data_IF_601068111080
#
_entry.id   IF_601068111080
#
_cell.length_a   1.000
_cell.length_b   1.000
_cell.length_c   1.000
_cell.angle_alpha   90.00
_cell.angle_beta   90.00
_cell.angle_gamma   90.00
#
_symmetry.space_group_name_H-M   'P 1'
#
loop_
_entity.id
_entity.type
_entity.pdbx_description
1 polymer ?
#
# COMPACT_ATOMS: atom_id res chain seq x y z
N UNK A 1 16.28 -6.44 3.54
CA UNK A 1 16.30 -7.72 1.87
C UNK A 1 14.58 -8.05 1.97
N UNK A 2 13.98 -8.42 2.95
CA UNK A 2 12.39 -8.69 3.14
C UNK A 2 11.62 -7.36 2.75
N UNK A 3 12.11 -5.74 2.90
CA UNK A 3 11.10 -4.49 2.52
C UNK A 3 11.37 -4.62 0.77
N UNK A 4 12.75 -4.77 0.44
CA UNK A 4 12.66 -5.26 -0.94
C UNK A 4 11.98 -6.01 -1.85
N UNK A 5 11.90 -6.97 -1.16
CA UNK A 5 10.87 -8.21 -1.44
C UNK A 5 9.35 -7.89 -1.58
N UNK A 6 8.88 -7.35 -0.58
CA UNK A 6 7.42 -7.04 -0.35
C UNK A 6 7.69 -5.60 -1.20
N UNK A 7 8.23 -4.65 -1.67
CA UNK A 7 8.13 -3.92 -2.65
C UNK A 7 8.07 -4.32 -4.04
N UNK A 8 8.76 -5.48 -4.12
CA UNK A 8 9.01 -6.20 -5.63
C UNK A 8 7.53 -6.87 -5.70
N UNK A 9 7.18 -7.58 -5.06
CA UNK A 9 6.19 -8.44 -5.09
C UNK A 9 5.07 -7.45 -5.26
N UNK A 10 4.58 -6.48 -4.68
CA UNK A 10 3.65 -5.22 -4.68
C UNK A 10 3.74 -4.72 -6.11
N UNK A 11 5.13 -4.39 -6.62
CA UNK A 11 5.30 -3.65 -7.84
C UNK A 11 4.71 -4.62 -8.98
N UNK A 12 5.14 -6.30 -8.91
CA UNK A 12 4.59 -6.94 -10.32
C UNK A 12 3.17 -6.98 -9.89
N UNK A 13 2.48 -6.84 -8.87
CA UNK A 13 0.87 -7.22 -8.99
C UNK A 13 0.67 -5.68 -9.41
N UNK A 14 1.02 -4.84 -8.99
CA UNK A 14 0.83 -3.56 -9.79
C UNK A 14 0.79 -3.22 -11.11
N UNK A 15 1.52 -3.91 -11.60
CA UNK A 15 1.72 -3.95 -13.35
C UNK A 15 0.88 -5.69 -13.61
N UNK A 16 0.60 -5.74 -13.18
CA UNK A 16 -0.20 -7.11 -13.42
C UNK A 16 0.95 -7.85 -14.24
N UNK A 17 1.63 -7.97 -13.63
CA UNK A 17 2.80 -9.37 -13.67
C UNK A 17 3.00 -10.86 -12.79
N UNK A 18 3.23 -11.76 -13.24
CA UNK A 18 3.35 -12.70 -12.95
C UNK A 18 3.96 -13.53 -11.74
N UNK A 19 3.79 -13.60 -10.96
CA UNK A 19 4.69 -14.14 -9.43
C UNK A 19 4.87 -15.30 -9.57
N UNK A 20 6.39 -15.75 -9.84
CA UNK A 20 6.55 -17.81 -9.88
C UNK A 20 6.17 -18.40 -8.69
N UNK A 21 5.50 -19.50 -8.83
CA UNK A 21 5.50 -20.16 -7.11
C UNK A 21 6.61 -20.32 -6.29
N UNK A 22 7.99 -20.36 -6.88
CA UNK A 22 8.79 -20.81 -6.50
C UNK A 22 9.13 -19.27 -5.50
N UNK A 23 9.19 -17.85 -6.04
CA UNK A 23 9.67 -16.68 -5.30
C UNK A 23 8.28 -16.53 -4.41
N UNK A 24 6.89 -16.83 -4.53
CA UNK A 24 6.05 -16.76 -3.33
C UNK A 24 6.52 -17.85 -2.56
N UNK A 25 7.01 -19.04 -2.73
CA UNK A 25 6.83 -19.61 -1.55
C UNK A 25 8.50 -19.52 -0.47
N UNK A 26 9.68 -18.64 -1.42
CA UNK A 26 10.62 -18.22 -0.56
C UNK A 26 10.19 -17.01 -0.19
N UNK A 27 9.44 -15.83 -0.39
CA UNK A 27 8.70 -15.06 0.57
C UNK A 27 8.01 -15.28 1.42
N UNK A 28 7.02 -16.15 1.68
CA UNK A 28 6.12 -16.99 2.33
C UNK A 28 7.14 -17.21 3.69
N UNK A 29 8.19 -18.14 3.28
CA UNK A 29 9.03 -19.18 4.68
C UNK A 29 10.04 -17.96 5.18
N UNK A 30 10.32 -16.49 4.29
CA UNK A 30 11.33 -15.51 4.98
C UNK A 30 9.84 -15.14 5.88
N UNK A 31 9.01 -14.42 5.95
CA UNK A 31 8.02 -14.32 6.79
C UNK A 31 7.89 -14.77 8.11
N UNK A 32 7.45 -16.24 7.91
CA UNK A 32 6.78 -16.99 8.89
C UNK A 32 8.13 -17.40 9.69
N UNK A 33 9.26 -17.32 9.29
CA UNK A 33 10.54 -17.77 9.97
C UNK A 33 10.74 -16.35 10.59
N UNK A 34 10.72 -15.32 9.73
CA UNK A 34 11.23 -13.73 11.25
C UNK A 34 9.90 -13.49 12.38
N UNK A 35 8.38 -13.75 11.78
CA UNK A 35 7.32 -14.01 12.81
C UNK A 35 8.00 -15.02 13.81
N UNK A 36 8.08 -16.00 13.66
CA UNK A 36 8.76 -17.11 14.70
C UNK A 36 10.49 -16.96 15.31
N UNK A 37 11.33 -16.20 14.73
CA UNK A 37 12.14 -16.08 15.61
C UNK A 37 12.23 -14.69 16.29
N UNK A 38 11.16 -14.25 16.63
CA UNK A 38 11.20 -12.98 17.07
C UNK A 38 10.84 -13.04 18.57
N UNK A 39 11.96 -13.04 19.11
CA UNK A 39 12.53 -13.49 20.90
C UNK A 39 13.24 -11.80 20.93
N UNK A 40 12.56 -11.27 21.79
CA UNK A 40 12.43 -9.95 23.01
C UNK A 40 13.14 -9.00 22.38
N UNK A 41 13.17 -8.45 21.03
CA UNK A 41 13.55 -7.27 20.37
C UNK A 41 12.16 -6.35 20.08
N UNK A 42 10.99 -7.05 20.03
CA UNK A 42 10.05 -6.44 20.02
C UNK A 42 9.12 -5.88 21.23
N UNK A 43 9.57 -6.31 21.88
CA UNK A 43 9.17 -6.08 23.76
C UNK A 43 9.52 -4.82 23.99
N UNK A 44 10.78 -4.09 23.68
CA UNK A 44 11.46 -2.89 23.83
C UNK A 44 10.77 -1.86 23.57
N UNK A 45 10.02 -2.60 21.96
CA UNK A 45 9.35 -1.08 20.87
C UNK A 45 7.98 -1.18 21.10
N UNK A 46 7.39 -2.24 21.67
CA UNK A 46 6.12 -2.14 22.23
C UNK A 46 5.68 -1.70 23.64
N UNK A 47 6.85 -1.90 24.47
CA UNK A 47 6.86 -1.63 25.99
C UNK A 47 7.45 -0.18 26.68
N UNK A 48 7.93 0.53 25.31
CA UNK A 48 8.71 1.58 24.83
C UNK A 48 7.40 2.70 24.00
N UNK A 49 6.71 2.37 23.34
CA UNK A 49 6.27 3.58 22.33
C UNK A 49 4.59 2.91 22.35
N UNK A 50 4.05 2.25 23.30
CA UNK A 50 2.90 2.13 23.63
C UNK A 50 2.14 0.82 22.79
N UNK A 51 1.02 0.21 22.78
CA UNK A 51 0.09 -1.30 21.99
C UNK A 51 -0.08 -0.66 20.40
N UNK A 52 0.18 0.92 20.05
CA UNK A 52 0.59 1.18 18.60
C UNK A 52 1.40 0.61 17.77
N UNK A 53 2.35 0.44 18.17
CA UNK A 53 3.65 -0.34 17.14
C UNK A 53 3.18 -1.86 16.78
N UNK A 54 3.84 -2.20 15.37
CA UNK A 54 3.72 -3.77 15.18
C UNK A 54 4.14 -4.45 15.92
N UNK A 55 3.77 -5.45 16.09
CA UNK A 55 4.20 -6.72 16.94
C UNK A 55 4.45 -7.81 16.40
N UNK A 56 3.86 -8.19 14.68
CA UNK A 56 4.71 -9.15 14.27
C UNK A 56 5.84 -9.09 13.51
N UNK A 57 5.86 -7.90 12.75
CA UNK A 57 6.91 -7.65 11.74
C UNK A 57 7.57 -6.27 12.21
N UNK A 58 8.59 -6.09 12.10
CA UNK A 58 9.58 -4.85 12.19
C UNK A 58 10.95 -5.33 10.86
N UNK A 59 11.10 -3.69 10.64
CA UNK A 59 12.05 -4.01 9.80
C UNK A 59 13.40 -4.25 10.54
N UNK A 60 14.48 -4.42 9.87
CA UNK A 60 16.13 -4.58 9.89
C UNK A 60 16.54 -3.40 10.36
N UNK A 61 17.74 -3.24 11.12
CA UNK A 61 18.58 -1.96 11.35
C UNK A 61 19.11 -2.00 9.57
N UNK A 62 19.48 -2.97 9.41
CA UNK A 62 20.12 -3.35 7.80
C UNK A 62 19.27 -2.53 6.87
N UNK A 63 17.96 -2.88 7.00
CA UNK A 63 16.85 -2.67 5.76
C UNK A 63 16.41 -1.32 5.94
N UNK A 64 16.26 -0.55 7.30
CA UNK A 64 16.46 0.44 7.57
C UNK A 64 17.66 1.68 6.72
N UNK A 65 18.45 0.87 7.02
CA UNK A 65 19.91 1.55 6.54
C UNK A 65 20.37 1.90 5.10
N UNK A 66 19.42 1.15 4.25
CA UNK A 66 19.04 1.37 2.45
C UNK A 66 18.70 2.34 2.07
N UNK A 67 17.63 3.44 2.84
CA UNK A 67 16.66 4.43 2.56
C UNK A 67 17.46 5.68 3.01
N UNK A 68 18.80 5.50 3.11
CA UNK A 68 19.20 6.70 3.86
C UNK A 68 18.66 7.34 4.66
N UNK A 69 17.96 6.61 5.46
CA UNK A 69 16.75 7.19 6.44
C UNK A 69 16.18 5.80 7.19
N UNK A 70 16.01 5.61 8.89
CA UNK A 70 15.55 4.94 9.62
C UNK A 70 14.59 4.14 9.30
N UNK A 71 13.69 5.14 8.61
CA UNK A 71 12.04 5.21 8.07
C UNK A 71 12.04 4.59 6.50
N UNK A 72 11.63 2.91 5.95
CA UNK A 72 11.18 2.68 5.07
C UNK A 72 9.71 3.36 4.00
N UNK A 73 10.17 3.46 2.95
CA UNK A 73 9.25 4.04 2.42
C UNK A 73 8.17 2.72 1.88
N UNK A 74 7.25 3.76 1.51
CA UNK A 74 5.64 2.98 1.05
C UNK A 74 6.07 2.36 -0.07
N UNK A 75 5.24 1.33 -0.49
CA UNK A 75 5.72 0.37 -1.82
C UNK A 75 5.15 1.64 -2.92
N UNK A 76 4.47 2.77 -3.12
CA UNK A 76 4.44 3.91 -3.89
C UNK A 76 5.54 5.10 -4.10
N UNK A 77 6.77 4.83 -2.95
CA UNK A 77 7.81 5.71 -3.15
C UNK A 77 7.56 6.85 -2.42
N UNK A 78 6.72 7.06 -1.91
CA UNK A 78 6.27 8.52 -0.46
C UNK A 78 7.35 7.82 0.78
N UNK A 79 7.81 8.44 1.15
CA UNK A 79 8.78 8.41 2.82
C UNK A 79 7.88 9.01 3.87
N UNK A 80 7.10 8.15 4.65
CA UNK A 80 6.74 8.59 5.34
C UNK A 80 7.33 9.48 6.31
N UNK A 81 6.94 10.63 7.64
CA UNK A 81 7.26 11.41 8.40
C UNK A 81 7.42 10.57 9.62
N UNK A 82 6.39 9.70 10.02
CA UNK A 82 6.63 8.97 11.11
C UNK A 82 6.88 7.27 11.53
N UNK A 83 7.68 7.00 12.28
CA UNK A 83 8.03 5.65 12.19
C UNK A 83 6.58 4.57 12.47
N UNK A 84 5.39 5.29 12.72
CA UNK A 84 4.58 4.45 12.90
C UNK A 84 3.95 3.84 11.84
N UNK A 85 3.60 4.47 10.85
CA UNK A 85 3.21 4.57 9.46
C UNK A 85 4.36 3.80 8.77
N UNK A 86 5.51 4.42 8.50
CA UNK A 86 6.33 3.68 8.06
C UNK A 86 6.48 1.52 8.77
N UNK A 87 6.57 1.64 9.88
CA UNK A 87 6.53 0.74 10.47
C UNK A 87 5.45 -0.60 10.12
N UNK A 88 4.18 -0.20 10.25
CA UNK A 88 2.92 -0.92 9.87
C UNK A 88 2.42 -0.91 8.56
N UNK A 89 2.79 -0.12 7.66
CA UNK A 89 2.94 -0.14 5.99
C UNK A 89 4.00 -1.70 5.82
N UNK A 90 5.30 -1.57 6.54
CA UNK A 90 6.18 -2.40 6.39
C UNK A 90 5.58 -3.89 6.53
N UNK A 91 4.85 -4.02 8.42
CA UNK A 91 4.06 -5.31 8.57
C UNK A 91 3.04 -5.96 7.91
N UNK A 92 1.83 -4.73 7.64
CA UNK A 92 0.55 -4.71 7.31
C UNK A 92 0.92 -5.34 5.71
N UNK A 93 2.01 -4.88 4.89
CA UNK A 93 2.10 -5.04 3.61
C UNK A 93 2.40 -6.68 3.55
N UNK A 94 3.07 -6.92 4.58
CA UNK A 94 4.18 -8.39 4.50
C UNK A 94 2.85 -9.71 4.53
N UNK A 95 1.45 -9.11 5.50
CA UNK A 95 0.81 -9.91 6.02
C UNK A 95 -0.07 -10.15 5.49
N UNK A 96 -0.56 -9.02 4.11
CA UNK A 96 -1.58 -8.98 3.31
C UNK A 96 -1.19 -9.99 1.64
N UNK A 97 0.21 -10.01 1.69
CA UNK A 97 0.78 -10.47 0.85
C UNK A 97 0.87 -12.52 1.34
N UNK A 98 1.02 -12.94 3.03
CA UNK A 98 0.49 -13.90 3.00
C UNK A 98 -0.53 -14.08 2.88
N UNK A 99 -1.41 -13.46 3.48
CA UNK A 99 -2.46 -14.06 3.56
C UNK A 99 -3.22 -13.98 1.71
N UNK A 100 -3.14 -13.60 1.15
CA UNK A 100 -3.36 -13.58 -0.23
C UNK A 100 -3.36 -15.10 -0.96
N UNK A 101 -2.05 -15.59 -0.42
CA UNK A 101 -1.50 -17.13 -0.98
C UNK A 101 -1.53 -17.72 0.36
N UNK A 102 -2.00 -18.10 1.46
CA UNK A 102 -1.86 -18.54 2.85
C UNK A 102 -2.94 -18.28 3.85
N UNK A 103 -4.39 -18.17 3.07
CA UNK A 103 -5.28 -17.76 4.08
C UNK A 103 -6.12 -18.77 4.81
N UNK A 104 -6.10 -20.02 4.26
CA UNK A 104 -6.27 -21.24 4.92
C UNK A 104 -5.20 -22.08 6.00
N UNK A 105 -3.92 -21.43 5.95
CA UNK A 105 -3.11 -21.80 6.56
C UNK A 105 -3.54 -21.50 8.07
N UNK A 106 -3.42 -21.98 9.22
CA UNK A 106 -3.74 -22.43 10.10
C UNK A 106 -3.10 -20.59 11.32
N UNK A 107 -1.73 -21.08 10.92
CA UNK A 107 -0.79 -20.29 11.69
C UNK A 107 -0.82 -18.86 11.11
N UNK A 108 -0.86 -19.04 9.82
CA UNK A 108 -1.33 -17.55 8.96
C UNK A 108 -2.61 -16.93 9.42
N UNK A 109 -3.58 -17.97 9.96
CA UNK A 109 -4.55 -17.04 10.35
C UNK A 109 -4.77 -16.57 11.61
N UNK A 110 -4.09 -17.25 12.64
CA UNK A 110 -4.00 -16.77 13.68
C UNK A 110 -3.17 -15.46 13.87
N UNK A 111 -2.16 -15.46 12.96
CA UNK A 111 -0.81 -13.94 12.51
C UNK A 111 -1.86 -13.28 12.96
N UNK A 112 -2.73 -13.15 11.23
CA UNK A 112 -3.92 -12.15 11.02
C UNK A 112 -4.81 -11.71 11.89
N UNK A 113 -4.89 -12.84 13.08
CA UNK A 113 -6.13 -12.47 13.32
C UNK A 113 -5.63 -11.49 14.99
N UNK A 114 -4.64 -11.89 15.34
CA UNK A 114 -3.83 -11.08 16.84
C UNK A 114 -3.56 -9.77 15.72
N UNK A 115 -2.95 -9.48 14.62
CA UNK A 115 -2.82 -8.09 14.16
C UNK A 115 -4.33 -7.70 13.99
N UNK A 116 -4.81 -8.04 13.75
CA UNK A 116 -6.65 -7.64 13.69
C UNK A 116 -7.05 -6.69 15.03
N UNK A 117 -6.73 -7.59 15.80
CA UNK A 117 -7.44 -7.57 17.45
C UNK A 117 -5.93 -6.05 17.98
N UNK A 118 -5.34 -6.01 17.66
CA UNK A 118 -4.02 -4.85 17.52
C UNK A 118 -4.62 -3.98 17.10
N UNK A 119 -4.90 -3.99 15.67
CA UNK A 119 -5.68 -2.55 14.84
C UNK A 119 -6.42 -2.49 15.78
N UNK A 120 -8.15 -2.92 16.06
CA UNK A 120 -9.11 -2.41 16.48
C UNK A 120 -8.89 -1.87 18.10
N UNK A 121 -7.56 -2.04 18.62
CA UNK A 121 -7.12 -1.08 19.44
C UNK A 121 -7.06 0.33 19.47
N UNK A 122 -6.61 0.88 18.27
CA UNK A 122 -6.60 2.22 17.69
C UNK A 122 -7.63 2.94 17.74
N UNK A 123 -8.00 3.94 17.76
CA UNK A 123 -9.44 4.67 17.34
C UNK A 123 -9.14 5.30 16.14
N UNK A 124 -9.79 4.31 15.19
CA UNK A 124 -9.71 5.20 14.06
C UNK A 124 -10.67 6.82 14.08
N UNK A 125 -11.55 6.63 14.74
CA UNK A 125 -12.46 8.01 14.70
C UNK A 125 -12.60 9.35 15.23
N UNK A 126 -10.80 9.32 15.78
CA UNK A 126 -10.29 10.07 15.96
C UNK A 126 -9.11 10.50 15.41
N UNK A 127 -9.11 9.99 14.84
CA UNK A 127 -7.20 10.02 14.17
C UNK A 127 -6.72 11.15 12.83
N UNK A 128 -7.68 11.34 12.18
CA UNK A 128 -7.96 12.28 11.15
C UNK A 128 -7.51 13.45 11.24
N UNK A 129 -7.40 13.93 12.27
CA UNK A 129 -6.63 15.33 13.07
C UNK A 129 -5.62 16.14 12.83
N UNK A 130 -4.57 15.12 12.96
CA UNK A 130 -3.08 15.59 13.08
C UNK A 130 -2.44 14.41 12.81
N UNK A 131 -1.60 14.34 12.22
CA UNK A 131 -0.17 13.59 11.70
C UNK A 131 -0.62 12.36 10.45
N UNK A 132 -0.18 11.43 9.91
CA UNK A 132 -0.04 10.58 8.86
C UNK A 132 -1.24 9.46 9.19
N UNK A 133 -1.81 9.37 9.88
CA UNK A 133 -2.92 8.58 10.22
C UNK A 133 -3.73 8.24 9.20
N UNK A 134 -4.16 9.24 8.11
CA UNK A 134 -4.97 8.91 7.47
C UNK A 134 -3.95 8.05 5.55
N UNK A 135 -2.44 8.56 5.90
CA UNK A 135 -2.10 7.17 5.40
C UNK A 135 -1.79 5.82 6.23
N UNK A 136 -1.76 5.64 7.32
CA UNK A 136 -1.79 4.66 8.21
C UNK A 136 -3.43 3.90 7.69
N UNK A 137 -4.71 4.41 8.08
CA UNK A 137 -6.01 3.69 7.70
C UNK A 137 -6.03 3.69 5.90
N UNK A 138 -5.26 3.92 5.66
CA UNK A 138 -4.90 3.65 3.63
C UNK A 138 -4.20 1.97 4.03
N UNK A 139 -3.28 2.04 4.46
CA UNK A 139 -2.21 1.06 4.84
C UNK A 139 -3.29 -0.63 5.50
N UNK A 140 -4.10 -0.09 6.56
CA UNK A 140 -5.09 -1.25 7.17
C UNK A 140 -6.20 -1.37 6.42
N UNK A 141 -6.66 -0.51 5.51
CA UNK A 141 -8.20 -1.00 4.53
C UNK A 141 -6.99 -1.75 3.32
N UNK A 142 -6.13 -1.72 2.66
CA UNK A 142 -5.69 -3.08 1.70
C UNK A 142 -5.53 -4.29 2.57
N UNK A 143 -4.70 -3.98 3.74
CA UNK A 143 -5.22 -5.29 4.74
C UNK A 143 -6.30 -5.55 4.63
N UNK A 144 -7.53 -5.56 4.96
CA UNK A 144 -8.73 -5.84 5.27
C UNK A 144 -9.18 -6.24 3.72
N UNK A 145 -9.08 -5.78 2.87
CA UNK A 145 -9.31 -5.84 1.39
C UNK A 145 -8.83 -7.03 1.04
N UNK A 146 -7.83 -8.05 1.75
CA UNK A 146 -7.42 -9.23 1.52
C UNK A 146 -8.28 -9.97 2.14
N UNK A 147 -7.82 -9.82 3.61
CA UNK A 147 -7.77 -10.54 4.53
C UNK A 147 -9.57 -10.71 5.24
N UNK A 148 -10.65 -9.38 5.40
CA UNK A 148 -11.35 -9.42 5.97
C UNK A 148 -12.50 -9.07 4.50
N UNK A 149 -12.55 -9.86 3.27
CA UNK A 149 -13.17 -9.38 2.35
C UNK A 149 -14.52 -9.32 2.68
N UNK A 150 -15.33 -9.72 3.28
CA UNK A 150 -16.73 -9.47 4.17
C UNK A 150 -17.22 -8.21 4.44
N UNK A 151 -16.30 -7.88 5.26
CA UNK A 151 -16.64 -6.80 6.43
C UNK A 151 -16.43 -5.00 5.26
N UNK A 152 -17.24 -5.10 4.25
CA UNK A 152 -17.40 -3.74 3.39
C UNK A 152 -18.10 -3.10 3.97
N UNK A 153 -18.58 -2.93 5.23
CA UNK A 153 -19.42 -1.45 5.87
C UNK A 153 -18.47 -1.13 6.63
N UNK A 154 -17.58 -1.31 7.07
CA UNK A 154 -16.73 -1.48 7.95
C UNK A 154 -15.79 -0.26 7.35
N UNK A 155 -14.87 -1.10 5.95
CA UNK A 155 -14.07 -0.46 5.15
C UNK A 155 -14.73 0.91 4.03
N UNK A 156 -15.95 0.42 4.04
CA UNK A 156 -16.78 1.50 3.34
C UNK A 156 -16.67 3.12 4.55
N UNK A 157 -16.64 2.25 5.83
CA UNK A 157 -17.10 3.59 6.85
C UNK A 157 -16.02 4.29 6.84
N UNK A 158 -14.53 3.25 7.10
CA UNK A 158 -13.19 3.99 6.99
C UNK A 158 -12.65 5.11 5.75
N UNK A 159 -13.16 4.16 4.84
CA UNK A 159 -12.77 4.50 3.16
C UNK A 159 -13.36 6.49 3.46
N UNK A 160 -15.29 6.12 3.80
CA UNK A 160 -15.54 7.61 3.94
C UNK A 160 -14.85 8.53 4.73
N UNK A 161 -14.20 8.31 5.50
CA UNK A 161 -13.53 9.23 6.66
C UNK A 161 -12.40 9.62 5.87
N UNK A 162 -11.98 8.59 5.08
CA UNK A 162 -10.06 9.25 4.48
C UNK A 162 -10.76 10.09 3.62
N UNK A 163 -11.59 10.08 2.72
CA UNK A 163 -12.19 10.28 1.46
C UNK A 163 -12.59 11.94 1.67
N UNK A 164 -13.42 12.08 3.01
CA UNK A 164 -13.54 13.23 3.83
C UNK A 164 -12.68 14.48 3.66
N UNK A 165 -11.41 13.66 4.70
CA UNK A 165 -10.19 14.28 4.89
C UNK A 165 -9.50 14.93 4.14
N UNK A 166 -9.27 14.13 3.10
CA UNK A 166 -8.05 13.88 2.19
C UNK A 166 -8.65 14.70 0.66
N UNK A 167 -9.78 14.55 0.25
CA UNK A 167 -10.24 15.09 -0.74
C UNK A 167 -11.27 16.51 -0.54
N UNK A 168 -11.93 16.79 0.70
CA UNK A 168 -12.89 18.19 1.12
C UNK A 168 -11.71 19.53 1.58
N UNK A 169 -10.57 18.91 1.81
CA UNK A 169 -9.39 20.48 2.33
C UNK A 169 -8.02 20.02 1.27
N UNK A 170 -7.67 20.71 0.88
CA UNK A 170 -6.60 20.93 -0.17
C UNK A 170 -5.73 20.89 0.48
N UNK A 171 -5.09 21.09 2.30
CA UNK A 171 -4.30 21.02 2.67
C UNK A 171 -3.79 19.56 3.17
N UNK A 172 -4.66 18.94 3.63
CA UNK A 172 -4.75 17.60 4.33
C UNK A 172 -4.21 16.53 2.67
N UNK A 173 -4.48 17.04 1.33
CA UNK A 173 -4.31 16.19 0.31
C UNK A 173 -2.50 16.26 0.33
N UNK A 174 -1.59 17.17 0.78
CA UNK A 174 -0.65 17.15 1.16
C UNK A 174 -0.24 16.31 1.97
N UNK A 175 -1.04 15.79 2.80
CA UNK A 175 -0.76 14.83 4.09
C UNK A 175 -0.19 13.26 3.98
N UNK A 176 -1.81 12.87 3.23
CA UNK A 176 -2.38 11.20 2.71
C UNK A 176 -1.00 11.69 1.65
N UNK A 177 -0.30 10.01 1.13
CA UNK A 177 0.45 9.52 0.02
C UNK A 177 -0.81 9.34 -0.65
N UNK A 178 -0.36 10.25 -1.67
CA UNK A 178 -1.52 10.63 -2.63
C UNK A 178 -1.17 9.38 -3.46
N UNK A 179 -0.58 8.29 -3.96
CA UNK A 179 -0.10 7.22 -5.33
C UNK A 179 -0.91 5.83 -3.99
N UNK A 180 -0.53 5.77 -2.93
CA UNK A 180 -0.45 5.13 -2.41
C UNK A 180 -2.58 4.80 -1.65
N UNK A 181 -2.79 5.93 -1.70
CA UNK A 181 -4.72 6.53 -1.49
C UNK A 181 -5.47 5.80 -2.90
N UNK A 182 -4.67 6.00 -4.73
CA UNK A 182 -5.12 5.86 -5.21
C UNK A 182 -5.23 4.26 -5.71
N UNK A 183 -3.64 3.76 -5.14
CA UNK A 183 -3.55 2.10 -5.34
C UNK A 183 -4.99 1.54 -4.54
N UNK A 184 -5.52 1.87 -3.27
CA UNK A 184 -5.99 1.26 -2.28
C UNK A 184 -7.58 1.49 -2.97
N UNK A 185 -7.88 2.58 -3.71
CA UNK A 185 -8.95 2.78 -4.38
C UNK A 185 -9.26 1.82 -5.52
N UNK A 186 -7.93 1.50 -6.19
CA UNK A 186 -8.02 0.79 -7.83
C UNK A 186 -7.99 -0.63 -7.03
N UNK A 187 -7.35 -1.08 -5.98
CA UNK A 187 -8.58 -2.37 -5.18
C UNK A 187 -9.67 -2.42 -4.43
N UNK A 188 -10.00 -2.08 -4.42
CA UNK A 188 -11.67 -1.58 -3.82
C UNK A 188 -12.79 -1.48 -4.85
N UNK A 189 -12.24 -0.77 -5.90
CA UNK A 189 -13.38 -0.26 -6.73
C UNK A 189 -14.43 -1.24 -7.24
N UNK A 190 -13.96 -2.42 -7.69
CA UNK A 190 -15.20 -3.69 -7.90
C UNK A 190 -15.98 -4.30 -7.06
N UNK A 191 -15.87 -3.69 -5.90
CA UNK A 191 -16.47 -4.00 -4.08
C UNK A 191 -17.28 -2.91 -3.87
N UNK A 192 -16.90 -1.23 -4.20
CA UNK A 192 -17.77 -0.37 -3.59
C UNK A 192 -17.67 0.52 -4.65
N UNK A 193 -19.41 1.29 -4.67
CA UNK A 193 -19.54 2.18 -5.48
C UNK A 193 -18.95 3.57 -4.95
N UNK A 194 -19.20 4.04 -4.06
CA UNK A 194 -18.21 4.99 -3.42
C UNK A 194 -16.75 5.26 -3.50
N UNK A 195 -16.11 3.97 -3.86
CA UNK A 195 -14.90 4.45 -4.58
C UNK A 195 -15.00 4.65 -5.89
N UNK A 196 -16.23 3.81 -6.74
CA UNK A 196 -16.03 4.15 -8.03
C UNK A 196 -16.32 5.85 -8.85
N UNK A 197 -17.25 6.21 -7.55
CA UNK A 197 -17.73 7.65 -7.81
C UNK A 197 -16.50 8.73 -7.47
N UNK A 198 -15.97 8.21 -6.57
CA UNK A 198 -14.27 9.09 -6.71
C UNK A 198 -13.29 9.42 -7.36
N UNK A 199 -13.33 7.83 -8.00
CA UNK A 199 -12.65 7.49 -9.12
C UNK A 199 -12.89 8.60 -10.44
N UNK A 200 -14.44 8.52 -10.74
CA UNK A 200 -14.83 8.88 -11.73
C UNK A 200 -14.52 10.25 -11.58
N UNK A 201 -15.22 11.02 -10.85
CA UNK A 201 -14.90 12.56 -9.99
C UNK A 201 -13.78 13.03 -10.59
N UNK A 202 -12.61 12.08 -10.43
CA UNK A 202 -10.97 12.69 -10.77
C UNK A 202 -10.51 11.81 -12.27
N UNK A 203 -11.27 11.31 -12.62
CA UNK A 203 -11.03 10.44 -13.96
C UNK A 203 -10.00 11.30 -14.56
N UNK A 204 -10.48 12.52 -15.48
CA UNK A 204 -9.63 13.54 -16.64
C UNK A 204 -8.68 14.18 -15.84
N UNK A 205 -8.55 14.02 -14.59
CA UNK A 205 -7.20 14.92 -14.40
C UNK A 205 -6.14 13.29 -13.68
N UNK A 206 -6.46 12.20 -13.13
CA UNK A 206 -5.89 11.09 -13.38
C UNK A 206 -5.29 10.49 -15.05
N UNK A 207 -6.27 10.81 -15.58
CA UNK A 207 -5.92 10.57 -16.80
C UNK A 207 -4.67 11.74 -17.97
N UNK A 208 -4.86 12.99 -17.88
CA UNK A 208 -3.82 13.49 -17.96
C UNK A 208 -2.68 13.61 -17.27
N UNK A 209 -2.94 12.84 -15.74
CA UNK A 209 -1.06 12.90 -15.22
C UNK A 209 -0.71 11.34 -15.67
N UNK A 210 -1.79 10.35 -16.23
CA UNK A 210 -0.95 9.18 -17.07
C UNK A 210 -0.33 9.46 -18.21
N UNK A 211 -0.83 10.40 -19.28
CA UNK A 211 -0.37 10.78 -20.68
C UNK A 211 1.04 11.59 -20.11
N UNK A 212 0.88 12.13 -19.10
CA UNK A 212 2.03 13.26 -18.96
C UNK A 212 3.89 12.69 -18.49
N UNK A 213 4.71 13.24 -19.53
CA UNK A 213 6.03 12.35 -19.40
C UNK A 213 6.59 12.40 -17.69
N UNK A 214 6.94 11.35 -17.05
CA UNK A 214 7.51 11.59 -15.40
C UNK A 214 8.75 11.08 -15.79
N UNK A 215 9.88 12.39 -15.13
CA UNK A 215 11.19 12.23 -14.91
C UNK A 215 11.06 10.30 -14.30
N UNK A 216 12.36 9.98 -14.59
CA UNK A 216 12.73 8.29 -13.88
C UNK A 216 14.09 8.49 -13.46
N UNK A 217 14.56 8.31 -12.08
CA UNK A 217 16.08 8.65 -11.47
C UNK A 217 15.56 7.59 -10.68
N UNK A 218 16.74 6.49 -10.90
CA UNK A 218 17.15 5.56 -9.96
C UNK A 218 17.42 5.66 -8.63
N UNK A 219 18.22 6.97 -8.72
CA UNK A 219 19.05 7.10 -6.79
C UNK A 219 17.93 8.06 -6.06
N UNK A 220 16.47 8.04 -6.55
CA UNK A 220 15.56 8.89 -5.63
C UNK A 220 13.92 8.43 -5.89
N UNK A 221 13.44 9.12 -5.25
CA UNK A 221 11.67 8.62 -4.80
C UNK A 221 11.33 8.95 -6.64
N UNK A 222 11.97 8.80 -7.66
CA UNK A 222 11.48 9.29 -9.04
C UNK A 222 11.39 7.79 -9.79
N UNK A 223 12.25 6.87 -9.11
CA UNK A 223 12.28 5.61 -9.52
C UNK A 223 10.94 4.64 -9.36
N UNK A 224 10.02 5.04 -8.49
CA UNK A 224 8.75 4.89 -8.33
C UNK A 224 7.51 5.25 -9.38
N UNK A 225 8.19 6.30 -10.12
CA UNK A 225 7.03 6.99 -11.38
C UNK A 225 6.14 5.92 -12.44
N UNK A 226 7.18 4.77 -12.50
CA UNK A 226 6.53 3.90 -13.04
C UNK A 226 5.42 3.16 -12.76
N UNK A 227 5.32 2.61 -11.30
CA UNK A 227 4.62 2.09 -10.74
C UNK A 227 3.20 3.44 -10.36
N UNK A 228 3.88 4.50 -10.30
CA UNK A 228 2.64 5.42 -9.68
C UNK A 228 1.73 5.36 -11.46
N UNK A 229 2.42 5.24 -12.45
CA UNK A 229 1.34 5.35 -13.28
C UNK A 229 0.49 4.15 -13.90
N UNK A 230 1.53 2.93 -13.25
CA UNK A 230 0.57 2.07 -13.04
C UNK A 230 -0.86 1.84 -12.01
N UNK A 231 -0.74 2.77 -11.26
CA UNK A 231 -1.33 2.56 -10.03
C UNK A 231 -2.81 3.64 -10.69
N UNK A 232 -2.74 4.90 -11.47
CA UNK A 232 -3.19 5.46 -12.25
C UNK A 232 -4.22 4.68 -13.24
N UNK A 233 -3.51 3.95 -14.11
CA UNK A 233 -3.70 3.37 -15.11
C UNK A 233 -4.91 1.80 -14.57
N UNK A 234 -4.76 1.72 -13.58
CA UNK A 234 -5.00 0.24 -12.86
C UNK A 234 -6.37 1.27 -12.08
N UNK A 235 -6.88 2.47 -11.74
CA UNK A 235 -7.79 2.86 -10.86
C UNK A 235 -8.46 3.34 -12.41
N UNK A 236 -7.96 4.19 -13.27
CA UNK A 236 -8.49 4.43 -14.44
C UNK A 236 -9.47 3.66 -15.17
N UNK A 237 -8.85 1.94 -15.28
CA UNK A 237 -9.15 0.74 -15.98
C UNK A 237 -10.44 0.24 -15.47
N UNK A 238 -10.97 0.61 -14.42
CA UNK A 238 -12.45 0.82 -13.60
C UNK A 238 -13.42 1.04 -13.88
N UNK A 239 -13.17 2.34 -14.75
CA UNK A 239 -14.29 3.05 -15.55
C UNK A 239 -14.89 2.64 -16.86
N UNK A 240 -15.97 2.22 -17.28
CA UNK A 240 -16.50 1.73 -18.65
C UNK A 240 -15.39 2.95 -19.71
N UNK A 241 -15.97 4.11 -19.41
CA UNK A 241 -15.34 4.98 -20.27
C UNK A 241 -13.26 4.66 -20.59
N UNK A 242 -12.96 4.40 -19.39
CA UNK A 242 -11.96 3.98 -19.52
C UNK A 242 -11.01 3.05 -19.53
N UNK A 243 -11.94 1.57 -19.61
CA UNK A 243 -11.67 0.07 -19.71
C UNK A 243 -10.81 -0.18 -20.37
N UNK A 244 -10.62 0.68 -22.02
CA UNK A 244 -9.56 0.17 -22.55
C UNK A 244 -8.21 0.46 -22.09
N UNK A 245 -7.82 1.45 -20.94
CA UNK A 245 -6.87 1.29 -20.33
C UNK A 245 -6.26 -0.18 -19.60
N UNK A 246 -6.70 -1.30 -19.65
CA UNK A 246 -6.77 -2.49 -18.99
C UNK A 246 -5.52 -2.79 -19.47
N UNK A 247 -5.21 -2.70 -20.86
CA UNK A 247 -4.25 -3.14 -21.78
C UNK A 247 -2.89 -2.22 -22.23
N UNK A 248 -3.28 -1.02 -21.76
CA UNK A 248 -1.89 0.12 -21.56
C UNK A 248 -1.42 -0.29 -20.76
N UNK A 249 -0.10 0.42 -21.41
CA UNK A 249 1.56 -0.12 -21.05
C UNK A 249 2.21 1.14 -20.55
N UNK A 250 3.41 1.36 -19.30
CA UNK A 250 4.04 2.51 -18.90
C UNK A 250 5.59 1.93 -19.89
N UNK A 251 5.91 3.41 -20.62
CA UNK A 251 6.92 2.80 -21.81
C UNK A 251 8.20 3.74 -21.58
N UNK A 252 9.10 3.09 -21.27
CA UNK A 252 10.13 4.65 -20.99
C UNK A 252 10.59 4.98 -22.19
N UNK A 253 10.36 6.47 -22.21
CA UNK A 253 11.52 7.45 -23.00
C UNK A 253 12.54 7.48 -23.64
N UNK A 254 13.04 7.94 -24.46
CA UNK A 254 14.74 8.08 -24.90
C UNK A 254 15.56 9.56 -23.79
N UNK A 255 14.32 10.12 -23.63
CA UNK A 255 14.55 11.68 -22.69
C UNK A 255 14.40 10.95 -21.16
N UNK A 256 14.59 9.72 -20.62
CA UNK A 256 14.67 9.22 -19.60
C UNK A 256 13.08 9.27 -18.54
N UNK A 257 11.92 9.57 -19.13
CA UNK A 257 10.77 9.59 -18.77
C UNK A 257 10.11 8.62 -19.29
N UNK A 258 9.24 7.92 -18.06
CA UNK A 258 8.16 7.21 -18.30
C UNK A 258 6.77 7.83 -18.94
N UNK A 259 5.99 6.70 -19.92
CA UNK A 259 4.68 7.39 -20.56
C UNK A 259 4.10 6.64 -20.26
N UNK A 260 2.26 7.22 -20.10
CA UNK A 260 1.27 6.07 -19.92
C UNK A 260 1.06 5.82 -21.76
N UNK A 261 0.71 4.63 -22.14
CA UNK A 261 -0.16 4.34 -23.64
C UNK A 261 -0.55 3.52 -23.80
N UNK A 262 -1.45 4.15 -24.09
CA UNK A 262 -2.95 3.03 -24.45
C UNK A 262 -2.34 2.19 -25.65
N UNK A 263 -2.60 1.31 -25.68
CA UNK A 263 -2.71 0.02 -26.79
C UNK A 263 -3.16 0.53 -27.87
N UNK A 264 -2.85 0.81 -29.09
CA UNK A 264 -3.52 1.28 -30.46
C UNK A 264 -4.19 -0.03 -30.99
#
# INVERSE_FOLDING_TARGET
MLHQEITLINHKMIMNEPIPEADKHCFMESILSRCKSRNDGSKDWSTKYNKAYPLQLLPTYEESQMERSKKLRLITGELPRTYLLSHHAYELEALRLLAMWKIDDVEVVKLLERTEERLADLSFDHLCGEDEWAGLSLVILRFWNTYKLQDIERMNKLLGNIIEHTFNNAQNMKKAPSYYLWLALSELADKSEIVNEVIFKHSQDLYNLFQKGWIVNPHNADRYNPIRKYIIKNALSKLPDFNYLKDAQVVMGSDGRCYGRPRP
#
